data_IF_751534517481
#
_entry.id   IF_751534517481
#
_cell.length_a   1.000
_cell.length_b   1.000
_cell.length_c   1.000
_cell.angle_alpha   90.00
_cell.angle_beta   90.00
_cell.angle_gamma   90.00
#
_symmetry.space_group_name_H-M   'P 1'
#
loop_
_entity.id
_entity.type
_entity.pdbx_description
1 polymer ?
#
# COMPACT_ATOMS: atom_id res chain seq x y z
N UNK A 1 18.41 3.68 46.04
CA UNK A 1 18.00 4.72 46.24
C UNK A 1 17.46 5.58 44.98
N UNK A 2 16.63 5.86 44.32
CA UNK A 2 15.70 6.82 44.76
C UNK A 2 16.05 8.39 44.86
N UNK A 3 15.20 8.79 43.79
CA UNK A 3 15.15 10.50 43.48
C UNK A 3 16.09 11.45 42.30
N UNK A 4 15.62 11.89 41.58
CA UNK A 4 14.32 12.67 41.28
C UNK A 4 14.48 12.75 39.81
N UNK A 5 13.23 12.30 38.97
CA UNK A 5 11.88 13.11 38.70
C UNK A 5 12.16 14.49 37.54
N UNK A 6 11.72 14.59 36.49
CA UNK A 6 11.12 15.68 35.67
C UNK A 6 10.64 15.02 34.32
N UNK A 7 9.48 14.64 33.96
CA UNK A 7 8.35 15.33 33.63
C UNK A 7 9.20 15.56 31.96
N UNK A 8 8.60 15.06 31.00
CA UNK A 8 8.23 15.52 29.50
C UNK A 8 6.82 14.77 28.72
N UNK A 9 6.12 15.54 29.14
CA UNK A 9 5.01 15.18 27.44
C UNK A 9 5.55 15.50 26.37
N UNK A 10 5.67 14.82 25.74
CA UNK A 10 5.76 14.83 24.14
C UNK A 10 5.20 14.38 23.55
N UNK A 11 3.48 14.33 23.66
CA UNK A 11 3.03 15.16 22.68
C UNK A 11 3.42 14.18 21.14
N UNK A 12 2.48 13.53 20.98
CA UNK A 12 1.65 14.04 19.74
C UNK A 12 2.64 14.38 18.17
N UNK A 13 3.32 14.01 17.66
CA UNK A 13 3.99 14.25 16.06
C UNK A 13 4.09 13.16 15.44
N UNK A 14 2.38 12.84 14.99
CA UNK A 14 2.00 13.39 13.41
C UNK A 14 3.62 12.92 13.07
N UNK A 15 4.11 11.46 12.51
CA UNK A 15 4.59 11.08 11.45
C UNK A 15 3.91 10.93 10.12
N UNK A 16 2.86 12.61 10.35
CA UNK A 16 2.17 12.65 8.47
C UNK A 16 3.31 13.24 7.79
N UNK A 17 4.25 12.63 7.64
CA UNK A 17 5.47 13.49 6.98
C UNK A 17 6.10 12.26 6.15
N UNK A 18 5.80 11.41 5.53
CA UNK A 18 6.56 10.90 3.98
C UNK A 18 6.10 12.02 2.72
N UNK A 19 6.50 13.47 3.26
CA UNK A 19 6.33 14.21 2.27
C UNK A 19 6.04 14.16 0.27
N UNK A 20 4.96 14.11 -0.10
CA UNK A 20 5.23 13.86 -1.41
C UNK A 20 5.25 15.80 -1.57
N UNK A 21 6.93 15.59 -1.88
CA UNK A 21 7.65 17.07 -2.90
C UNK A 21 6.81 17.44 -3.75
N UNK A 22 5.41 17.43 -4.01
CA UNK A 22 4.61 18.06 -5.26
C UNK A 22 5.03 19.63 -5.06
N UNK A 23 6.21 20.25 -5.62
CA UNK A 23 6.06 21.94 -5.62
C UNK A 23 5.05 22.29 -6.21
N UNK A 24 3.56 22.80 -4.80
CA UNK A 24 2.81 23.77 -5.36
C UNK A 24 2.93 25.42 -6.13
N UNK A 25 2.85 25.51 -7.63
CA UNK A 25 2.80 26.87 -7.63
C UNK A 25 2.15 27.75 -6.75
N UNK A 26 2.74 28.95 -6.79
CA UNK A 26 2.60 29.79 -5.77
C UNK A 26 0.48 30.48 -5.94
N UNK A 27 -0.13 30.27 -5.77
CA UNK A 27 -1.74 30.35 -5.12
C UNK A 27 -2.65 29.48 -5.02
N UNK A 28 -2.34 27.82 -5.02
CA UNK A 28 -3.63 26.77 -4.68
C UNK A 28 -3.54 26.81 -3.31
N UNK A 29 -4.63 27.33 -2.95
CA UNK A 29 -5.35 26.71 -1.51
C UNK A 29 -5.36 25.28 -1.16
N UNK A 30 -4.74 25.66 0.13
CA UNK A 30 -4.56 24.04 0.62
C UNK A 30 -5.59 23.18 0.59
N UNK A 31 -5.11 21.82 -0.21
CA UNK A 31 -6.55 20.93 -0.24
C UNK A 31 -7.24 20.83 0.99
N UNK A 32 -8.27 20.37 1.16
CA UNK A 32 -9.33 20.43 2.27
C UNK A 32 -8.99 19.24 2.66
N UNK A 33 -8.35 18.73 4.42
CA UNK A 33 -8.53 17.84 4.41
C UNK A 33 -9.09 16.78 4.89
N UNK A 34 -10.68 17.51 4.57
CA UNK A 34 -11.79 15.70 4.38
C UNK A 34 -11.24 15.40 2.93
N UNK A 35 -11.02 15.67 2.21
CA UNK A 35 -10.39 16.12 0.72
C UNK A 35 -9.42 14.78 0.78
N UNK A 36 -8.64 14.92 1.65
CA UNK A 36 -7.45 14.00 1.62
C UNK A 36 -7.72 12.58 2.48
N UNK A 37 -8.64 12.87 3.55
CA UNK A 37 -8.94 11.68 4.31
C UNK A 37 -9.93 10.17 3.65
N UNK A 38 -10.51 10.98 2.65
CA UNK A 38 -12.05 10.43 1.92
C UNK A 38 -11.12 9.76 0.86
N UNK A 39 -10.22 10.03 0.24
CA UNK A 39 -9.22 9.84 -0.70
C UNK A 39 -8.01 8.82 0.07
N UNK A 40 -7.97 8.64 1.20
CA UNK A 40 -7.12 7.27 1.36
C UNK A 40 -8.28 6.68 1.85
N UNK A 41 -9.45 6.61 2.49
CA UNK A 41 -10.27 5.60 2.77
C UNK A 41 -10.53 4.65 1.22
N UNK A 42 -10.98 5.69 0.30
CA UNK A 42 -11.48 4.66 -1.29
C UNK A 42 -10.25 4.19 -1.73
N UNK A 43 -8.90 4.58 -1.15
CA UNK A 43 -7.96 3.86 -1.50
C UNK A 43 -7.53 2.64 -0.70
N UNK A 44 -7.99 2.70 0.54
CA UNK A 44 -7.64 1.24 1.25
C UNK A 44 -8.87 0.32 0.74
N UNK A 45 -9.94 0.43 0.69
CA UNK A 45 -11.11 -0.05 0.59
C UNK A 45 -10.62 -0.58 -1.03
N UNK A 46 -9.94 0.17 -2.24
CA UNK A 46 -9.73 -0.36 -3.54
C UNK A 46 -8.66 -1.26 -3.37
N UNK A 47 -8.01 -1.27 -2.42
CA UNK A 47 -6.53 -2.25 -2.33
C UNK A 47 -7.34 -3.61 -1.67
N UNK A 48 -8.27 -3.31 -0.82
CA UNK A 48 -9.00 -4.38 -0.15
C UNK A 48 -10.06 -5.11 -1.54
N UNK A 49 -9.94 -4.92 -2.14
CA UNK A 49 -11.30 -5.19 -2.61
C UNK A 49 -10.45 -5.79 -4.48
N UNK A 50 -9.62 -5.30 -4.68
CA UNK A 50 -8.40 -5.74 -5.22
C UNK A 50 -7.91 -7.20 -4.87
N UNK A 51 -7.09 -6.79 -3.25
CA UNK A 51 -6.63 -8.47 -2.71
C UNK A 51 -7.83 -9.51 -2.49
N UNK A 52 -8.77 -9.32 -2.57
CA UNK A 52 -9.93 -10.56 -2.05
C UNK A 52 -10.49 -10.65 -4.38
N UNK A 53 -10.45 -9.70 -4.81
CA UNK A 53 -10.36 -11.03 -6.32
C UNK A 53 -9.79 -11.88 -6.28
N UNK A 54 -10.55 -12.88 -7.70
CA UNK A 54 -9.67 -14.09 -7.93
C UNK A 54 -8.92 -13.89 -8.83
N UNK A 55 -8.63 -12.85 -9.56
CA UNK A 55 -7.70 -12.99 -10.92
C UNK A 55 -6.40 -12.56 -9.67
N UNK A 56 -6.46 -11.75 -9.06
CA UNK A 56 -5.20 -11.57 -8.10
C UNK A 56 -4.57 -13.17 -7.04
N UNK A 57 -5.46 -13.28 -6.88
CA UNK A 57 -5.34 -14.53 -5.89
C UNK A 57 -4.90 -15.45 -6.96
N UNK A 58 -5.06 -16.18 -8.00
CA UNK A 58 -4.55 -16.93 -8.85
C UNK A 58 -3.31 -16.25 -9.38
N UNK A 59 -2.90 -15.59 -9.45
CA UNK A 59 -1.41 -14.74 -9.59
C UNK A 59 -0.49 -14.92 -8.43
N UNK A 60 -1.49 -15.14 -6.99
CA UNK A 60 -0.46 -14.74 -5.86
C UNK A 60 -0.08 -16.54 -5.77
N UNK A 61 -1.42 -17.40 -5.90
CA UNK A 61 -1.28 -18.68 -6.08
C UNK A 61 0.08 -19.47 -6.95
N UNK A 62 -0.32 -19.19 -8.21
CA UNK A 62 0.94 -19.16 -8.90
C UNK A 62 2.16 -18.93 -8.66
N UNK A 63 2.49 -17.93 -7.88
CA UNK A 63 3.91 -17.39 -7.66
C UNK A 63 4.44 -18.35 -6.39
N UNK A 64 3.74 -18.75 -5.36
CA UNK A 64 3.83 -19.53 -4.32
C UNK A 64 4.03 -21.07 -4.78
N UNK A 65 3.29 -21.35 -5.98
CA UNK A 65 3.74 -23.10 -6.43
C UNK A 65 4.91 -23.13 -7.17
N UNK A 66 5.40 -21.88 -7.82
CA UNK A 66 6.42 -21.42 -8.70
C UNK A 66 7.86 -21.82 -8.24
N UNK A 67 7.54 -20.58 -6.86
CA UNK A 67 8.79 -20.84 -6.22
C UNK A 67 9.02 -21.36 -5.35
N UNK A 68 8.23 -22.09 -4.60
CA UNK A 68 7.88 -23.03 -3.08
C UNK A 68 7.42 -21.85 -2.12
N UNK A 69 7.34 -20.77 -1.96
CA UNK A 69 6.93 -19.84 -1.46
C UNK A 69 5.48 -19.45 -0.86
N UNK A 70 5.64 -18.84 0.34
CA UNK A 70 4.10 -18.41 1.01
C UNK A 70 4.29 -16.98 0.85
N UNK A 71 3.10 -16.29 0.09
CA UNK A 71 3.58 -15.06 -0.22
C UNK A 71 2.15 -13.98 0.84
N UNK A 72 2.93 -13.31 1.80
CA UNK A 72 2.28 -12.49 2.31
C UNK A 72 1.91 -10.66 1.82
N UNK A 73 0.55 -10.82 1.83
CA UNK A 73 -0.16 -9.28 1.24
C UNK A 73 0.74 -8.14 2.03
N UNK A 74 1.04 -6.79 1.32
CA UNK A 74 1.75 -5.44 2.66
C UNK A 74 0.42 -4.50 1.87
N UNK A 75 -0.66 -4.74 2.22
CA UNK A 75 -1.37 -3.31 1.83
C UNK A 75 -0.72 -2.00 2.21
N UNK A 76 -0.33 -1.99 3.32
CA UNK A 76 0.34 -0.81 3.73
C UNK A 76 1.97 0.07 2.30
N UNK A 77 2.37 -0.95 1.93
CA UNK A 77 2.99 -0.81 0.96
C UNK A 77 2.54 -0.68 -0.70
N UNK A 78 1.32 -0.50 -0.60
CA UNK A 78 0.11 -0.46 -1.75
C UNK A 78 0.73 0.73 -2.31
N UNK A 79 0.48 1.33 -3.61
CA UNK A 79 0.62 2.78 -4.09
C UNK A 79 -0.85 2.39 -5.62
N UNK A 80 -1.16 3.70 -5.73
CA UNK A 80 -1.57 3.90 -6.78
C UNK A 80 -1.28 4.93 -7.54
N UNK A 81 -1.54 4.64 -9.26
CA UNK A 81 -1.03 5.63 -10.07
C UNK A 81 -2.53 6.01 -10.86
N UNK A 82 -2.26 6.61 -11.72
CA UNK A 82 -3.58 7.42 -12.29
C UNK A 82 -4.73 5.95 -12.95
N UNK A 83 -4.09 5.09 -13.14
CA UNK A 83 -5.26 4.14 -13.82
C UNK A 83 -4.98 2.85 -12.53
N UNK A 84 -4.03 2.52 -11.68
CA UNK A 84 -3.75 1.34 -11.79
C UNK A 84 -3.50 1.46 -10.05
N UNK A 85 -3.62 -0.23 -9.53
CA UNK A 85 -3.19 -0.19 -8.07
C UNK A 85 -1.91 -1.29 -8.11
N UNK A 86 -0.57 -0.77 -7.37
CA UNK A 86 0.07 -1.69 -7.24
C UNK A 86 0.32 -2.60 -6.03
N UNK A 87 -0.39 -3.86 -5.95
CA UNK A 87 -0.32 -4.65 -4.58
C UNK A 87 0.93 -4.80 -4.68
N UNK A 88 1.59 -5.37 -3.04
CA UNK A 88 2.43 -5.82 -2.91
C UNK A 88 2.60 -6.93 -2.08
N UNK A 89 3.62 -7.94 -2.39
CA UNK A 89 3.38 -9.12 -1.65
C UNK A 89 4.95 -9.57 -1.47
N UNK A 90 5.09 -10.43 0.07
CA UNK A 90 6.33 -10.39 0.73
C UNK A 90 6.44 -11.89 0.82
N UNK A 91 7.17 -12.86 -0.09
CA UNK A 91 6.67 -14.12 -0.60
C UNK A 91 8.24 -15.27 0.40
N UNK A 92 8.08 -15.66 1.39
CA UNK A 92 9.16 -16.28 1.87
C UNK A 92 8.76 -18.07 1.72
N UNK A 93 9.77 -18.45 1.68
CA UNK A 93 9.99 -20.05 1.16
C UNK A 93 11.65 -20.51 0.93
N UNK A 94 11.62 -21.11 0.43
CA UNK A 94 13.05 -22.29 -0.59
C UNK A 94 13.50 -20.82 -1.12
N UNK A 95 12.67 -19.76 -1.98
CA UNK A 95 13.49 -18.78 -2.32
C UNK A 95 13.09 -17.49 -1.83
N UNK A 96 13.47 -16.15 -1.04
CA UNK A 96 12.63 -15.26 -0.79
C UNK A 96 12.14 -14.32 -1.54
N UNK A 97 10.59 -14.27 -2.30
CA UNK A 97 10.62 -13.08 -3.27
C UNK A 97 9.68 -12.14 -3.16
N UNK A 98 9.64 -11.03 -3.94
CA UNK A 98 8.62 -10.00 -3.57
C UNK A 98 7.90 -10.01 -4.66
N UNK A 99 6.42 -10.12 -4.87
CA UNK A 99 5.84 -9.97 -5.97
C UNK A 99 5.13 -8.47 -5.69
N UNK A 100 4.78 -7.62 -7.21
CA UNK A 100 3.97 -7.02 -7.38
C UNK A 100 3.14 -7.30 -8.47
N UNK A 101 2.18 -6.52 -7.95
CA UNK A 101 1.07 -7.08 -8.59
C UNK A 101 0.12 -5.68 -9.27
N UNK A 102 0.20 -4.98 -10.09
CA UNK A 102 -0.54 -3.81 -11.05
C UNK A 102 -2.08 -4.52 -11.39
N UNK A 103 -2.97 -4.27 -10.70
CA UNK A 103 -4.23 -4.15 -10.91
C UNK A 103 -5.16 -3.13 -11.05
N UNK A 104 -6.16 -3.16 -11.55
CA UNK A 104 -7.17 -1.83 -11.61
C UNK A 104 -8.66 -2.05 -11.65
N UNK A 105 -9.56 -1.23 -10.59
CA UNK A 105 -11.12 -1.51 -11.01
C UNK A 105 -11.30 -0.79 -12.02
N UNK A 106 -12.18 -1.10 -12.61
CA UNK A 106 -13.12 -0.79 -13.95
C UNK A 106 -14.87 -1.06 -13.64
N UNK A 107 -15.51 -0.20 -13.61
CA UNK A 107 -16.82 -0.63 -13.53
C UNK A 107 -17.55 -1.84 -12.55
N UNK A 108 -16.74 -1.73 -11.40
CA UNK A 108 -16.52 -3.22 -10.51
C UNK A 108 -16.54 -4.14 -10.82
N UNK A 109 -14.91 -4.48 -11.81
CA UNK A 109 -14.52 -5.60 -12.47
C UNK A 109 -13.15 -5.72 -12.25
N UNK A 110 -12.46 -6.22 -11.43
CA UNK A 110 -10.78 -6.10 -11.13
C UNK A 110 -10.62 -6.51 -12.16
N UNK A 111 -9.66 -5.95 -13.23
CA UNK A 111 -8.84 -6.42 -14.06
C UNK A 111 -6.71 -6.80 -13.71
N UNK A 112 -6.52 -7.36 -13.58
CA UNK A 112 -4.74 -7.62 -13.78
C UNK A 112 -4.58 -7.57 -14.66
N UNK A 113 -3.25 -6.13 -14.86
CA UNK A 113 -2.71 -5.84 -16.21
C UNK A 113 -1.41 -6.63 -16.75
N UNK A 114 -0.63 -6.25 -15.06
CA UNK A 114 0.95 -7.64 -14.99
C UNK A 114 1.18 -7.88 -13.69
N UNK A 115 2.50 -8.50 -13.49
CA UNK A 115 3.20 -8.77 -12.20
C UNK A 115 4.23 -8.85 -12.84
N UNK A 116 5.42 -8.60 -11.28
CA UNK A 116 6.68 -8.65 -11.72
C UNK A 116 6.89 -9.97 -10.15
N UNK A 117 7.89 -10.64 -10.54
CA UNK A 117 8.47 -11.14 -9.66
C UNK A 117 10.02 -10.56 -9.10
N UNK A 118 10.64 -10.32 -7.76
CA UNK A 118 12.19 -9.69 -7.46
C UNK A 118 12.40 -10.67 -6.86
N UNK A 119 13.72 -11.02 -6.81
CA UNK A 119 14.77 -11.84 -5.69
C UNK A 119 16.05 -10.28 -5.08
#
# INVERSE_FOLDING_TARGET
MKKVLLSLVCLLTVSAQAGISIGLPPGMSMPDYDSIEQSQRVFVETVEELMASDEVKAIVETVEDDYLAACIALPQKASATLFNVYLRYECEGATDVKLVIAAKMKKGVVKVKNYKVKF
#
